data_IF_468535763147
#
_entry.id   IF_468535763147
#
_cell.length_a   1.000
_cell.length_b   1.000
_cell.length_c   1.000
_cell.angle_alpha   90.00
_cell.angle_beta   90.00
_cell.angle_gamma   90.00
#
_symmetry.space_group_name_H-M   'P 1'
#
loop_
_entity.id
_entity.type
_entity.pdbx_description
1 polymer ?
#
# COMPACT_ATOMS: atom_id res chain seq x y z
N UNK A 1 7.20 48.46 8.29
CA UNK A 1 8.23 48.35 7.57
C UNK A 1 9.12 47.53 7.57
N UNK A 2 9.19 46.65 6.74
CA UNK A 2 8.14 45.58 6.16
C UNK A 2 9.29 44.32 5.47
N UNK A 3 8.99 42.93 5.77
CA UNK A 3 8.48 42.02 6.97
C UNK A 3 9.37 41.37 7.95
N UNK A 4 9.24 40.31 7.57
CA UNK A 4 9.05 39.44 6.46
C UNK A 4 9.20 37.75 6.70
N UNK A 5 8.90 37.28 5.61
CA UNK A 5 8.26 35.52 5.66
C UNK A 5 9.18 34.51 6.14
N UNK A 6 8.87 33.77 7.40
CA UNK A 6 9.34 32.67 7.29
C UNK A 6 8.80 31.18 6.75
N UNK A 7 9.42 31.64 5.35
CA UNK A 7 8.90 30.16 4.80
C UNK A 7 9.60 28.64 4.70
N UNK A 8 8.64 28.18 5.83
CA UNK A 8 9.21 26.47 5.97
C UNK A 8 9.35 26.43 4.52
N UNK A 9 10.00 25.70 4.07
CA UNK A 9 10.49 24.85 3.23
C UNK A 9 9.82 23.39 3.24
N UNK A 10 8.99 23.19 2.59
CA UNK A 10 8.06 22.08 2.29
C UNK A 10 9.09 20.83 2.35
N UNK A 11 8.74 19.47 2.44
CA UNK A 11 9.52 18.70 2.80
C UNK A 11 9.56 18.03 1.07
N UNK A 12 10.99 18.25 1.37
CA UNK A 12 11.96 17.80 0.00
C UNK A 12 11.48 16.40 -0.57
N UNK A 13 10.55 16.42 -1.51
CA UNK A 13 10.16 15.07 -2.33
C UNK A 13 11.52 14.73 -3.38
N UNK A 14 12.52 14.46 -2.87
CA UNK A 14 13.37 14.15 -3.48
C UNK A 14 14.21 13.54 -4.45
N UNK A 15 13.22 13.46 -5.52
CA UNK A 15 14.19 13.39 -6.64
C UNK A 15 13.88 11.38 -7.18
N UNK A 16 13.53 11.04 -5.86
CA UNK A 16 13.33 9.52 -6.36
C UNK A 16 12.61 8.55 -7.52
N UNK A 17 13.28 8.13 -8.52
CA UNK A 17 12.13 7.54 -9.59
C UNK A 17 11.47 6.57 -8.77
N UNK A 18 10.20 6.75 -9.63
CA UNK A 18 8.89 5.95 -8.91
C UNK A 18 8.98 4.44 -9.47
N UNK A 19 9.97 4.01 -10.31
CA UNK A 19 10.05 3.47 -11.56
C UNK A 19 11.92 2.59 -11.40
N UNK A 20 12.07 2.26 -11.88
CA UNK A 20 13.50 1.84 -12.72
C UNK A 20 13.27 0.43 -13.81
N UNK A 21 14.27 0.53 -14.87
CA UNK A 21 14.21 0.07 -16.10
C UNK A 21 14.12 -1.09 -15.85
N UNK A 22 13.87 -2.15 -15.92
CA UNK A 22 14.17 -3.91 -16.33
C UNK A 22 13.73 -4.66 -17.25
N UNK A 23 14.59 -5.65 -18.21
CA UNK A 23 14.25 -6.27 -18.88
C UNK A 23 13.13 -7.08 -18.88
N UNK A 24 11.96 -7.08 -19.47
CA UNK A 24 10.79 -7.54 -19.52
C UNK A 24 10.78 -9.38 -19.02
N UNK A 25 11.57 -9.88 -19.86
CA UNK A 25 11.71 -11.37 -19.76
C UNK A 25 12.49 -11.90 -18.48
N UNK A 26 12.74 -10.80 -17.71
CA UNK A 26 13.88 -11.39 -16.19
C UNK A 26 12.98 -10.85 -15.45
N UNK A 27 11.28 -10.33 -15.65
CA UNK A 27 10.33 -10.09 -13.86
C UNK A 27 9.38 -11.51 -14.60
N UNK A 28 9.86 -12.03 -12.90
CA UNK A 28 8.69 -13.30 -12.75
C UNK A 28 7.58 -13.29 -12.95
N UNK A 29 7.00 -14.21 -12.45
CA UNK A 29 5.49 -14.46 -12.54
C UNK A 29 4.71 -14.23 -11.24
N UNK A 30 3.79 -12.77 -11.43
CA UNK A 30 3.72 -11.99 -9.83
C UNK A 30 4.74 -11.20 -9.68
N UNK A 31 5.60 -10.56 -11.01
CA UNK A 31 6.08 -9.42 -10.80
C UNK A 31 5.51 -7.69 -11.24
N UNK A 32 5.69 -6.83 -10.50
CA UNK A 32 5.17 -5.95 -10.94
C UNK A 32 6.28 -4.75 -12.59
N UNK A 33 4.83 -4.41 -13.00
CA UNK A 33 5.60 -3.49 -14.03
C UNK A 33 4.90 -2.21 -14.32
N UNK A 34 5.58 -1.12 -14.86
CA UNK A 34 4.13 0.11 -14.92
C UNK A 34 3.62 0.09 -16.74
N UNK A 35 2.35 0.05 -16.72
CA UNK A 35 1.63 0.09 -18.04
C UNK A 35 0.93 1.14 -17.95
N UNK A 36 0.95 2.41 -18.66
CA UNK A 36 0.24 3.84 -19.43
C UNK A 36 0.13 4.65 -17.66
N UNK A 37 1.29 4.29 -17.54
CA UNK A 37 1.69 4.81 -15.80
C UNK A 37 0.86 4.25 -14.01
N UNK A 38 0.38 3.28 -14.86
CA UNK A 38 -0.03 2.40 -13.24
C UNK A 38 0.17 1.14 -13.22
N UNK A 39 1.04 0.66 -11.80
CA UNK A 39 1.56 -0.34 -11.57
C UNK A 39 0.47 -1.55 -11.47
N UNK A 40 0.93 -2.34 -12.36
CA UNK A 40 0.48 -3.95 -12.90
C UNK A 40 1.09 -4.86 -12.60
N UNK A 41 0.16 -5.68 -12.13
CA UNK A 41 0.80 -7.01 -11.32
C UNK A 41 0.85 -8.14 -12.91
N UNK A 42 1.61 -8.70 -13.07
CA UNK A 42 2.39 -9.60 -13.88
C UNK A 42 1.45 -10.97 -13.90
N UNK A 43 0.57 -11.42 -14.58
CA UNK A 43 0.19 -12.73 -14.57
C UNK A 43 0.60 -13.63 -15.14
N UNK A 44 1.16 -13.48 -16.55
CA UNK A 44 1.88 -14.38 -17.36
C UNK A 44 2.91 -13.24 -17.94
N UNK A 45 4.07 -14.16 -18.42
CA UNK A 45 5.30 -13.84 -18.53
C UNK A 45 5.58 -14.16 -20.01
N UNK A 46 5.11 -13.32 -20.96
CA UNK A 46 5.95 -14.03 -22.30
C UNK A 46 7.43 -12.81 -22.42
N UNK A 47 8.38 -13.88 -22.67
CA UNK A 47 9.51 -13.28 -22.95
C UNK A 47 10.23 -12.61 -24.00
N UNK A 48 10.94 -11.09 -23.57
CA UNK A 48 10.97 -10.05 -24.38
C UNK A 48 12.87 -9.33 -24.06
N UNK A 49 12.76 -9.31 -25.24
CA UNK A 49 14.14 -8.05 -25.18
C UNK A 49 14.23 -6.75 -24.53
N UNK A 50 12.42 -6.27 -24.72
CA UNK A 50 12.07 -4.80 -24.31
C UNK A 50 12.68 -4.55 -22.95
N UNK A 51 13.16 -3.16 -22.48
CA UNK A 51 12.96 -3.08 -21.44
C UNK A 51 11.20 -1.88 -20.64
N UNK A 52 11.42 -2.53 -19.59
CA UNK A 52 10.12 -2.09 -18.71
C UNK A 52 10.64 -0.89 -17.54
N UNK A 53 9.75 -0.37 -17.74
CA UNK A 53 9.31 0.32 -16.17
C UNK A 53 8.95 -0.21 -14.86
N UNK A 54 9.69 -0.82 -13.94
CA UNK A 54 9.11 -1.53 -13.07
C UNK A 54 8.92 -0.31 -11.39
N UNK A 55 8.16 -0.35 -11.05
CA UNK A 55 7.58 0.15 -10.09
C UNK A 55 8.31 0.06 -8.80
N UNK A 56 8.57 1.18 -7.82
CA UNK A 56 9.33 0.48 -6.91
C UNK A 56 7.88 0.23 -5.79
N UNK A 57 8.14 -1.39 -5.23
CA UNK A 57 6.63 -1.59 -4.61
C UNK A 57 7.25 -1.96 -3.20
N UNK A 58 6.62 -1.24 -2.08
CA UNK A 58 6.86 -1.65 -0.52
C UNK A 58 6.17 -2.10 -0.06
N UNK A 59 6.22 -3.01 0.76
CA UNK A 59 5.08 -3.86 1.67
C UNK A 59 5.22 -3.49 3.06
N UNK A 60 4.22 -3.16 3.49
CA UNK A 60 4.38 -2.49 5.14
C UNK A 60 3.14 -3.47 5.72
N UNK A 61 3.71 -3.97 6.61
CA UNK A 61 2.44 -4.63 7.97
C UNK A 61 1.89 -3.42 9.13
N UNK A 62 0.65 -3.25 9.30
CA UNK A 62 0.39 -2.64 10.36
C UNK A 62 -0.27 -3.05 11.08
N UNK A 63 -0.83 -2.89 12.69
CA UNK A 63 -1.96 -3.40 13.35
C UNK A 63 -3.36 -2.75 12.69
N UNK A 64 -4.46 -3.19 12.79
CA UNK A 64 -5.86 -2.82 12.32
C UNK A 64 -6.42 -2.70 13.81
N UNK A 65 -6.72 -1.00 14.06
CA UNK A 65 -7.41 -0.71 15.21
C UNK A 65 -8.65 -0.73 15.18
N UNK A 66 -9.68 -0.14 13.75
CA UNK A 66 -10.70 0.25 13.94
C UNK A 66 -11.01 0.04 11.94
N UNK A 67 -12.64 -0.11 12.16
CA UNK A 67 -13.22 -0.22 10.44
C UNK A 67 -14.29 0.98 10.62
N UNK A 68 -14.34 2.01 10.27
CA UNK A 68 -15.35 2.92 9.60
C UNK A 68 -16.54 1.90 9.29
N UNK A 69 -17.44 2.67 9.31
CA UNK A 69 -19.08 1.69 8.44
C UNK A 69 -18.79 1.98 7.55
N UNK A 70 -18.40 3.13 7.06
CA UNK A 70 -17.78 3.78 5.81
C UNK A 70 -16.70 2.47 5.04
N UNK A 71 -16.08 1.86 5.45
CA UNK A 71 -15.22 1.23 5.02
C UNK A 71 -13.50 1.42 4.76
N UNK A 72 -13.33 2.69 5.63
CA UNK A 72 -12.31 2.57 6.12
C UNK A 72 -11.42 2.32 7.24
N UNK A 73 -9.86 2.27 7.02
CA UNK A 73 -9.93 1.63 8.27
C UNK A 73 -8.95 2.22 9.18
N UNK A 74 -7.98 2.32 10.08
CA UNK A 74 -7.45 3.15 11.15
C UNK A 74 -6.60 1.85 11.46
N UNK A 75 -5.14 1.94 10.85
CA UNK A 75 -3.86 0.93 11.15
C UNK A 75 -2.75 1.86 12.15
N UNK A 76 -1.92 1.07 12.89
CA UNK A 76 -0.88 1.97 14.00
C UNK A 76 -0.24 1.50 13.24
N UNK A 77 0.77 2.42 12.88
CA UNK A 77 1.97 2.51 12.57
C UNK A 77 3.28 1.80 13.43
N UNK A 78 4.51 1.79 13.27
CA UNK A 78 5.35 1.36 13.91
C UNK A 78 5.66 2.86 14.65
N UNK A 79 5.52 3.69 13.91
CA UNK A 79 5.80 5.46 14.73
C UNK A 79 5.04 5.64 15.89
N UNK A 80 3.56 5.06 15.94
CA UNK A 80 2.79 5.05 17.13
C UNK A 80 1.73 6.25 16.08
N UNK A 81 2.04 6.42 14.83
CA UNK A 81 0.93 7.35 14.53
C UNK A 81 -0.49 6.30 13.58
N UNK A 82 -1.92 6.99 13.60
CA UNK A 82 -2.69 5.93 13.24
C UNK A 82 -2.36 6.73 11.22
N UNK A 83 -2.92 5.67 10.51
CA UNK A 83 -3.02 6.17 8.98
C UNK A 83 -4.98 5.85 9.08
N UNK A 84 -5.61 6.66 8.49
CA UNK A 84 -7.35 6.91 8.19
C UNK A 84 -7.41 6.82 6.92
N UNK A 85 -6.56 6.93 6.25
CA UNK A 85 -6.54 7.38 4.52
C UNK A 85 -6.99 6.11 3.81
N UNK A 86 -6.79 4.65 4.36
CA UNK A 86 -6.79 3.67 3.61
C UNK A 86 -8.51 2.84 3.44
N UNK A 87 -8.89 2.58 2.35
CA UNK A 87 -10.30 1.97 2.58
C UNK A 87 -10.30 0.20 2.40
N UNK A 88 -10.37 -0.59 2.97
CA UNK A 88 -10.75 -1.99 2.74
C UNK A 88 -11.51 -2.23 1.55
N UNK A 89 -10.60 -2.88 0.53
CA UNK A 89 -10.78 -3.45 -0.89
C UNK A 89 -12.23 -4.07 -0.25
N UNK A 90 -13.10 -3.86 -1.45
CA UNK A 90 -14.74 -3.71 -1.37
C UNK A 90 -15.25 -5.21 -1.02
N UNK A 91 -14.84 -6.85 -0.80
CA UNK A 91 -15.08 -7.80 -0.49
C UNK A 91 -15.57 -8.00 0.39
N UNK A 92 -17.28 -7.89 0.41
CA UNK A 92 -18.57 -7.84 1.29
C UNK A 92 -18.05 -8.73 2.47
N UNK A 93 -17.68 -10.09 1.71
CA UNK A 93 -17.69 -11.20 2.95
C UNK A 93 -16.19 -11.15 3.45
N UNK A 94 -15.47 -10.74 2.97
CA UNK A 94 -13.69 -10.01 3.78
C UNK A 94 -14.58 -8.89 5.04
N UNK A 95 -15.17 -8.35 4.34
CA UNK A 95 -15.80 -7.24 5.50
C UNK A 95 -16.34 -7.66 6.56
N UNK A 96 -17.10 -8.44 5.95
CA UNK A 96 -18.05 -9.16 7.50
C UNK A 96 -17.14 -9.85 8.21
N UNK A 97 -16.24 -10.59 7.71
CA UNK A 97 -15.42 -11.82 8.78
C UNK A 97 -14.23 -10.80 9.44
N UNK A 98 -14.05 -9.34 8.81
CA UNK A 98 -13.05 -8.91 10.37
C UNK A 98 -14.07 -8.07 11.51
N UNK A 99 -15.35 -7.92 10.58
CA UNK A 99 -16.37 -6.72 11.81
C UNK A 99 -16.79 -7.88 12.90
N UNK A 100 -17.06 -9.67 12.32
CA UNK A 100 -17.16 -10.56 13.09
C UNK A 100 -15.88 -10.65 14.23
N UNK A 101 -14.79 -11.16 13.56
CA UNK A 101 -13.48 -11.01 14.10
C UNK A 101 -13.31 -9.80 15.48
N UNK A 102 -13.75 -8.50 15.24
CA UNK A 102 -13.48 -7.43 15.65
C UNK A 102 -14.38 -7.85 17.27
N UNK A 103 -15.45 -8.32 16.51
CA UNK A 103 -16.57 -8.56 17.59
C UNK A 103 -16.22 -9.26 19.16
N UNK A 104 -15.26 -10.64 18.18
CA UNK A 104 -14.73 -11.35 18.92
C UNK A 104 -13.88 -11.15 19.99
N UNK A 105 -13.04 -9.37 19.31
CA UNK A 105 -12.14 -9.16 20.32
C UNK A 105 -10.48 -9.86 19.19
N UNK A 106 -10.63 -9.72 18.13
CA UNK A 106 -9.90 -10.52 17.46
C UNK A 106 -8.56 -9.13 16.95
N UNK A 107 -6.99 -9.69 17.26
CA UNK A 107 -6.38 -8.94 16.93
C UNK A 107 -5.95 -9.06 15.13
N UNK A 108 -5.91 -8.23 14.33
CA UNK A 108 -5.55 -8.40 13.17
C UNK A 108 -4.02 -7.72 12.82
N UNK A 109 -3.28 -8.09 11.32
CA UNK A 109 -2.68 -7.04 10.87
C UNK A 109 -2.87 -7.25 9.28
N UNK A 110 -2.65 -5.95 9.13
CA UNK A 110 -3.19 -5.56 7.28
C UNK A 110 -1.56 -5.03 7.10
N UNK A 111 -1.75 -6.28 5.60
CA UNK A 111 -0.61 -5.60 4.90
C UNK A 111 -1.01 -4.72 3.68
N UNK A 112 0.02 -3.38 3.58
CA UNK A 112 -0.09 -2.16 2.93
C UNK A 112 0.53 -2.21 1.99
N UNK A 113 0.78 -2.47 0.45
CA UNK A 113 1.32 -2.16 -0.56
C UNK A 113 1.32 -0.73 -0.93
N UNK A 114 2.59 0.19 -0.80
CA UNK A 114 2.71 1.00 -1.25
C UNK A 114 3.26 0.94 -3.02
N UNK A 115 2.90 1.79 -3.92
CA UNK A 115 3.91 1.49 -4.86
C UNK A 115 3.26 3.02 -6.03
N UNK A 116 4.24 3.72 -6.42
CA UNK A 116 4.03 5.03 -7.15
C UNK A 116 3.74 6.16 -6.55
N UNK A 117 3.27 6.13 -5.23
CA UNK A 117 2.64 7.05 -4.85
C UNK A 117 1.23 6.68 -3.87
N UNK A 118 0.63 5.33 -4.37
CA UNK A 118 -0.50 4.90 -4.11
C UNK A 118 -0.76 3.68 -3.09
N UNK A 119 -1.45 3.73 -2.34
CA UNK A 119 -1.31 2.84 -1.42
C UNK A 119 -2.33 2.14 -1.30
N UNK A 120 -2.21 0.61 -1.20
CA UNK A 120 -3.74 -0.48 -1.10
C UNK A 120 -3.44 -1.43 -0.04
N UNK A 121 -4.24 -1.99 0.27
CA UNK A 121 -4.33 -2.82 1.52
C UNK A 121 -4.54 -4.22 0.26
N UNK A 122 -3.72 -4.87 0.51
CA UNK A 122 -3.22 -6.01 -0.43
C UNK A 122 -3.43 -7.61 0.03
N UNK A 123 -3.32 -7.75 1.62
CA UNK A 123 -3.30 -8.89 2.37
C UNK A 123 -4.06 -8.93 3.90
N UNK A 124 -4.47 -9.65 4.94
CA UNK A 124 -5.50 -9.55 6.21
C UNK A 124 -4.96 -10.93 6.89
N UNK A 125 -4.25 -10.36 8.17
CA UNK A 125 -3.60 -11.98 8.75
C UNK A 125 -4.22 -11.37 10.77
N UNK A 126 -4.75 -12.91 10.38
CA UNK A 126 -5.23 -12.61 11.95
C UNK A 126 -4.08 -13.61 12.63
N UNK A 127 -4.03 -12.64 13.44
CA UNK A 127 -3.04 -13.17 14.70
C UNK A 127 -3.80 -12.94 16.15
N UNK A 128 -4.72 -13.54 16.38
CA UNK A 128 -4.94 -13.45 17.24
C UNK A 128 -4.27 -14.78 18.52
N UNK A 129 -4.09 -14.46 19.22
CA UNK A 129 -3.41 -15.64 20.42
C UNK A 129 -4.53 -16.63 20.74
N UNK A 130 -4.20 -18.22 20.49
CA UNK A 130 -5.12 -19.66 20.85
C UNK A 130 -4.57 -19.60 22.50
#
# INVERSE_FOLDING_TARGET
>A
MSDEEHQFDAAADAGASKTYPQQAGTIHKNGYIVIKARPCKLEDVVPSSHNCDVPHVNRTDHQLIDISEDGFVSLLTDNGSTKDDLKLLTDDALLTQIKDGFAEGKDFIVSVMSAMGEEQICSLKDISKV
#
